data_IF_215648468397
#
_entry.id   IF_215648468397
#
_cell.length_a   1.000
_cell.length_b   1.000
_cell.length_c   1.000
_cell.angle_alpha   90.00
_cell.angle_beta   90.00
_cell.angle_gamma   90.00
#
_symmetry.space_group_name_H-M   'P 1'
#
loop_
_entity.id
_entity.type
_entity.pdbx_description
1 polymer ?
#
# COMPACT_ATOMS: atom_id res chain seq x y z
N UNK A 1 12.59 -4.19 -8.45
CA UNK A 1 11.24 -3.20 -7.29
C UNK A 1 10.67 -2.83 -8.26
N UNK A 2 9.11 -3.28 -7.49
CA UNK A 2 8.08 -2.73 -8.48
C UNK A 2 7.74 -1.19 -7.47
N UNK A 3 7.27 -0.19 -8.73
CA UNK A 3 7.43 1.17 -8.14
C UNK A 3 6.07 1.54 -6.74
N UNK A 4 5.95 2.22 -6.24
CA UNK A 4 5.23 2.25 -5.45
C UNK A 4 3.44 2.23 -6.01
N UNK A 5 3.84 3.35 -6.72
CA UNK A 5 2.28 3.61 -7.85
C UNK A 5 2.20 1.74 -8.33
N UNK A 6 2.73 1.24 -8.65
CA UNK A 6 2.73 -0.29 -9.50
C UNK A 6 2.01 -1.07 -8.33
N UNK A 7 2.66 -0.66 -7.00
CA UNK A 7 1.93 -1.81 -5.82
C UNK A 7 0.80 -1.25 -5.33
N UNK A 8 0.30 -0.09 -5.31
CA UNK A 8 -0.55 0.48 -5.09
C UNK A 8 -1.97 0.15 -6.12
N UNK A 9 -1.65 0.48 -7.52
CA UNK A 9 -2.38 -0.41 -8.68
C UNK A 9 -2.76 -2.04 -8.20
N UNK A 10 -1.77 -2.53 -7.91
CA UNK A 10 -2.54 -4.08 -7.21
C UNK A 10 -3.32 -3.88 -6.30
N UNK A 11 -3.24 -3.03 -5.04
CA UNK A 11 -3.95 -3.50 -3.87
C UNK A 11 -5.78 -2.71 -4.69
N UNK A 12 -5.12 -1.84 -5.49
CA UNK A 12 -7.36 -1.11 -6.03
C UNK A 12 -7.39 -2.67 -6.96
N UNK A 13 -6.95 -2.92 -7.94
CA UNK A 13 -7.46 -4.53 -8.41
C UNK A 13 -8.28 -5.77 -7.59
N UNK A 14 -7.67 -5.44 -6.45
CA UNK A 14 -7.33 -6.84 -5.39
C UNK A 14 -8.90 -6.36 -4.62
N UNK A 15 -8.70 -5.13 -4.43
CA UNK A 15 -10.25 -4.59 -3.76
C UNK A 15 -11.33 -3.88 -4.52
N UNK A 16 -11.10 -3.81 -5.77
CA UNK A 16 -12.00 -3.95 -7.13
C UNK A 16 -12.74 -5.51 -7.04
N UNK A 17 -11.91 -6.41 -7.13
CA UNK A 17 -12.31 -7.85 -7.18
C UNK A 17 -12.83 -8.15 -6.40
N UNK A 18 -12.45 -7.58 -4.81
CA UNK A 18 -13.31 -8.73 -4.01
C UNK A 18 -14.87 -7.73 -3.47
N UNK A 19 -14.87 -6.16 -4.11
CA UNK A 19 -15.92 -5.93 -4.02
C UNK A 19 -17.28 -6.34 -5.43
N UNK A 20 -16.60 -6.51 -6.41
CA UNK A 20 -17.44 -7.26 -7.30
C UNK A 20 -17.82 -9.14 -7.41
N UNK A 21 -17.13 -9.56 -6.47
CA UNK A 21 -17.46 -10.80 -5.66
C UNK A 21 -18.01 -11.07 -4.90
N UNK A 22 -18.20 -9.71 -4.07
CA UNK A 22 -19.06 -9.82 -2.44
C UNK A 22 -20.46 -10.01 -2.67
N UNK A 23 -20.93 -10.78 -1.61
CA UNK A 23 -22.26 -11.07 -1.66
C UNK A 23 -23.40 -10.45 -0.41
N UNK A 24 -22.29 -9.98 0.46
CA UNK A 24 -22.99 -9.25 1.69
C UNK A 24 -22.31 -8.18 1.96
N UNK A 25 -23.07 -7.29 2.98
CA UNK A 25 -22.47 -6.26 3.67
C UNK A 25 -21.32 -6.26 4.01
N UNK A 26 -21.33 -7.29 4.91
CA UNK A 26 -20.20 -7.93 5.62
C UNK A 26 -18.96 -8.15 5.13
N UNK A 27 -18.46 -8.56 3.82
CA UNK A 27 -18.28 -9.09 2.68
C UNK A 27 -17.61 -8.09 2.25
N UNK A 28 -18.28 -6.84 2.11
CA UNK A 28 -17.77 -5.20 1.50
C UNK A 28 -17.17 -4.48 2.28
N UNK A 29 -17.22 -4.79 3.88
CA UNK A 29 -16.77 -4.46 4.77
C UNK A 29 -15.35 -4.94 4.93
N UNK A 30 -15.31 -5.97 4.95
CA UNK A 30 -14.10 -7.20 5.06
C UNK A 30 -13.33 -6.53 4.07
N UNK A 31 -13.34 -6.16 2.86
CA UNK A 31 -12.94 -6.12 1.64
C UNK A 31 -12.07 -4.96 1.99
N UNK A 32 -13.08 -3.73 2.56
CA UNK A 32 -12.42 -2.37 2.15
C UNK A 32 -11.68 -2.26 3.94
N UNK A 33 -11.95 -3.02 5.09
CA UNK A 33 -10.67 -3.35 6.08
C UNK A 33 -9.35 -3.98 5.47
N UNK A 34 -9.48 -4.65 4.96
CA UNK A 34 -8.09 -5.66 4.06
C UNK A 34 -7.29 -4.53 3.16
N UNK A 35 -8.44 -3.72 1.85
CA UNK A 35 -7.91 -2.49 1.47
C UNK A 35 -7.02 -1.43 2.26
N UNK A 36 -7.72 -1.08 2.79
CA UNK A 36 -6.76 -0.24 3.84
C UNK A 36 -5.77 -0.70 4.79
N UNK A 37 -5.85 -1.42 5.30
CA UNK A 37 -4.72 -2.06 5.94
C UNK A 37 -3.20 -2.51 4.72
N UNK A 38 -3.77 -3.31 3.63
CA UNK A 38 -2.69 -3.22 2.25
C UNK A 38 -2.09 -1.91 2.04
N UNK A 39 -2.41 -0.87 1.81
CA UNK A 39 -2.51 0.45 1.50
C UNK A 39 -1.41 1.02 2.92
N UNK A 40 -2.10 1.38 4.19
CA UNK A 40 -0.97 1.80 5.53
C UNK A 40 0.00 1.49 5.16
N UNK A 41 0.01 -0.38 5.36
CA UNK A 41 1.28 -1.22 5.40
C UNK A 41 2.30 -0.94 4.17
N UNK A 42 2.04 -0.90 3.08
CA UNK A 42 2.87 -0.27 1.53
C UNK A 42 2.89 1.21 2.27
N UNK A 43 2.79 1.92 2.46
CA UNK A 43 2.77 3.74 2.66
C UNK A 43 3.97 3.19 3.59
N UNK A 44 4.01 2.68 4.95
CA UNK A 44 4.98 2.86 6.24
C UNK A 44 6.33 2.25 5.82
N UNK A 45 6.15 1.53 4.40
CA UNK A 45 7.15 1.18 4.08
C UNK A 45 7.48 2.16 3.15
N UNK A 46 7.14 2.64 2.12
CA UNK A 46 7.90 3.55 1.59
C UNK A 46 8.55 4.90 2.12
N UNK A 47 7.81 5.54 2.82
CA UNK A 47 8.60 6.79 3.98
C UNK A 47 9.64 5.89 4.58
N UNK A 48 9.69 4.34 4.66
CA UNK A 48 10.86 4.17 5.55
C UNK A 48 12.02 3.94 4.56
N UNK A 49 11.79 3.59 3.52
CA UNK A 49 13.22 3.46 2.58
C UNK A 49 13.56 5.10 1.93
N UNK A 50 12.22 5.91 1.77
CA UNK A 50 12.90 7.44 1.50
C UNK A 50 13.39 8.28 2.97
N UNK A 51 13.28 7.75 4.37
CA UNK A 51 14.08 7.93 5.37
C UNK A 51 15.47 7.75 5.36
N UNK A 52 15.41 6.32 4.82
CA UNK A 52 17.18 5.55 4.90
C UNK A 52 17.69 6.69 3.30
N UNK A 53 17.29 6.43 2.64
CA UNK A 53 17.78 7.60 1.27
C UNK A 53 17.92 9.01 1.64
N UNK A 54 17.52 9.68 2.48
CA UNK A 54 17.48 10.81 3.18
C UNK A 54 18.84 10.54 4.10
N UNK A 55 18.76 10.11 5.23
CA UNK A 55 19.53 9.90 6.12
C UNK A 55 20.76 9.63 5.14
N UNK A 56 20.88 8.62 4.10
CA UNK A 56 22.39 8.53 3.36
C UNK A 56 23.05 9.46 2.64
N UNK A 57 22.00 10.39 1.92
CA UNK A 57 22.26 11.14 1.49
C UNK A 57 23.11 12.62 2.15
N UNK A 58 22.35 12.94 3.35
CA UNK A 58 23.10 13.30 4.52
C UNK A 58 24.11 13.24 4.78
N UNK A 59 24.47 11.59 5.27
CA UNK A 59 25.89 11.38 5.57
C UNK A 59 26.32 11.58 4.48
N UNK A 60 26.48 11.97 2.98
CA UNK A 60 27.53 11.85 2.10
C UNK A 60 27.99 13.63 2.04
N UNK A 61 26.79 14.67 2.48
CA UNK A 61 27.29 15.96 2.73
C UNK A 61 28.41 16.50 3.81
N UNK A 62 28.34 15.59 4.88
CA UNK A 62 29.37 15.61 5.62
C UNK A 62 30.87 15.24 5.17
#
# INVERSE_FOLDING_TARGET
MASYSAQVNVIHKKFENAVKKAKSKQALNKAYSIHKKDHEALLKKHLREETVMINKAKKKLE
#
